data_IF_031194121471
#
_entry.id   IF_031194121471
#
_cell.length_a   1.000
_cell.length_b   1.000
_cell.length_c   1.000
_cell.angle_alpha   90.00
_cell.angle_beta   90.00
_cell.angle_gamma   90.00
#
_symmetry.space_group_name_H-M   'P 1'
#
loop_
_entity.id
_entity.type
_entity.pdbx_description
1 polymer ?
#
# COMPACT_ATOMS: atom_id res chain seq x y z
N UNK A 1 -2.18 10.86 13.66
CA UNK A 1 -1.89 9.91 12.02
C UNK A 1 -1.23 8.78 12.89
N UNK A 2 -1.84 7.28 12.43
CA UNK A 2 -1.12 6.07 12.96
C UNK A 2 0.39 5.89 11.56
N UNK A 3 1.44 5.90 12.61
CA UNK A 3 2.64 5.25 11.89
C UNK A 3 2.56 4.06 10.87
N UNK A 4 1.49 3.17 12.23
CA UNK A 4 1.26 1.98 11.32
C UNK A 4 0.77 1.44 12.05
N UNK A 5 -0.46 0.57 11.20
CA UNK A 5 -1.83 -0.23 11.87
C UNK A 5 -1.82 -1.25 10.84
N UNK A 6 -2.77 -2.32 11.50
CA UNK A 6 -3.37 -3.28 11.33
C UNK A 6 -4.35 -2.57 10.58
N UNK A 7 -5.34 -3.41 9.18
CA UNK A 7 -5.94 -2.50 8.24
C UNK A 7 -7.10 -3.49 8.77
N UNK A 8 -8.48 -2.75 9.01
CA UNK A 8 -9.61 -4.01 8.55
C UNK A 8 -11.09 -3.30 7.73
N UNK A 9 -11.41 -4.52 7.82
CA UNK A 9 -12.61 -4.22 6.26
C UNK A 9 -12.17 -4.18 5.25
N UNK A 10 -11.00 -4.26 4.30
CA UNK A 10 -10.08 -4.49 3.36
C UNK A 10 -9.55 -6.08 2.90
N UNK A 11 -9.83 -6.31 2.06
CA UNK A 11 -9.41 -7.78 1.86
C UNK A 11 -8.16 -8.02 1.13
N UNK A 12 -7.76 -7.13 0.64
CA UNK A 12 -6.45 -7.14 -0.31
C UNK A 12 -5.19 -6.33 0.66
N UNK A 13 -4.97 -5.55 2.03
CA UNK A 13 -4.32 -4.93 2.37
C UNK A 13 -4.55 -5.36 4.43
N UNK A 14 -3.48 -6.13 4.60
CA UNK A 14 -3.88 -6.57 6.49
C UNK A 14 -2.89 -5.70 7.35
N UNK A 15 -1.98 -4.55 6.66
CA UNK A 15 -1.26 -4.39 7.52
C UNK A 15 -0.11 -3.04 7.05
N UNK A 16 0.03 -1.71 7.42
CA UNK A 16 0.61 -0.97 6.34
C UNK A 16 1.33 -0.17 7.58
N UNK A 17 2.84 0.86 7.27
CA UNK A 17 3.10 1.39 7.93
C UNK A 17 3.84 2.81 6.84
N UNK A 18 4.23 3.94 7.39
CA UNK A 18 5.03 5.02 7.18
C UNK A 18 6.70 4.57 7.73
N UNK A 19 7.66 4.55 6.45
CA UNK A 19 9.01 4.76 6.72
C UNK A 19 9.57 5.57 6.38
N UNK A 20 9.18 6.57 6.06
CA UNK A 20 9.47 7.76 6.08
C UNK A 20 11.08 8.47 6.91
N UNK A 21 10.56 8.51 7.66
CA UNK A 21 11.77 9.15 8.66
C UNK A 21 12.56 7.66 9.00
N UNK A 22 12.60 6.44 8.70
CA UNK A 22 13.77 5.80 8.57
C UNK A 22 14.53 5.57 7.22
N UNK A 23 14.02 5.29 6.28
CA UNK A 23 14.22 5.31 5.13
C UNK A 23 14.54 6.35 4.30
N UNK A 24 14.35 7.16 4.32
CA UNK A 24 14.58 9.02 4.16
C UNK A 24 15.19 9.29 4.67
N UNK A 25 15.99 10.41 3.94
CA UNK A 25 17.04 11.34 4.44
C UNK A 25 16.17 12.65 5.08
N UNK A 26 17.04 13.20 5.68
CA UNK A 26 15.87 14.76 6.59
C UNK A 26 15.64 15.57 5.33
N UNK A 27 16.76 15.30 4.06
CA UNK A 27 16.72 16.10 2.85
C UNK A 27 15.77 15.98 1.96
N UNK A 28 14.79 14.21 2.00
CA UNK A 28 13.96 14.23 1.48
C UNK A 28 13.11 15.19 0.80
N UNK A 29 12.78 15.37 -0.44
CA UNK A 29 11.54 16.39 -1.44
C UNK A 29 10.61 16.30 -1.17
N UNK A 30 9.86 15.49 0.13
CA UNK A 30 8.63 15.80 0.94
C UNK A 30 8.13 13.94 0.21
N UNK A 31 9.25 13.46 -0.38
CA UNK A 31 8.31 11.90 -0.75
C UNK A 31 8.41 11.33 0.62
N UNK A 32 7.46 10.62 0.52
CA UNK A 32 7.11 9.44 1.71
C UNK A 32 7.66 7.72 1.25
N UNK A 33 7.98 7.42 2.16
CA UNK A 33 7.45 5.86 2.13
C UNK A 33 6.41 4.81 2.42
N UNK A 34 6.04 4.17 2.06
CA UNK A 34 5.07 3.15 2.63
C UNK A 34 5.45 1.69 2.37
N UNK A 35 5.06 1.20 3.45
CA UNK A 35 5.35 -0.31 3.25
C UNK A 35 3.70 -1.06 3.30
N UNK A 36 3.04 -2.16 2.80
CA UNK A 36 1.85 -2.56 3.02
C UNK A 36 2.43 -3.91 2.89
N UNK A 37 1.16 -4.90 4.00
CA UNK A 37 1.38 -6.34 3.61
C UNK A 37 -0.03 -6.69 3.42
N UNK A 38 -0.23 -7.56 2.39
CA UNK A 38 -1.13 -8.16 1.67
C UNK A 38 -2.65 -9.02 2.67
N UNK A 39 -3.04 -9.31 2.68
CA UNK A 39 -3.68 -10.38 3.51
C UNK A 39 -3.68 -11.95 3.19
N UNK A 40 -3.79 -12.92 3.71
CA UNK A 40 -3.49 -14.47 3.62
C UNK A 40 -4.22 -14.63 2.06
N UNK A 41 -5.78 -14.35 1.96
CA UNK A 41 -6.59 -15.02 1.24
C UNK A 41 -6.32 -14.37 -0.17
N UNK A 42 -5.83 -12.71 -0.02
CA UNK A 42 -5.65 -11.85 -1.17
C UNK A 42 -4.83 -12.85 -1.88
N UNK A 43 -3.51 -12.82 -1.01
CA UNK A 43 -2.13 -13.50 -1.59
C UNK A 43 -2.61 -14.93 -2.16
N UNK A 44 -2.98 -15.90 -1.68
CA UNK A 44 -2.95 -17.14 -1.97
C UNK A 44 -4.20 -17.25 -3.37
N UNK A 45 -4.85 -15.94 -3.56
CA UNK A 45 -5.97 -15.73 -4.81
C UNK A 45 -5.46 -15.44 -5.48
N UNK A 46 -3.97 -14.29 -5.47
CA UNK A 46 -3.10 -14.01 -6.66
C UNK A 46 -2.47 -14.71 -6.63
N UNK A 47 -2.24 -15.81 -5.97
CA UNK A 47 -0.87 -16.52 -6.48
C UNK A 47 0.40 -15.40 -6.20
N UNK A 48 0.32 -14.70 -5.16
CA UNK A 48 1.97 -14.27 -4.89
C UNK A 48 2.06 -14.45 -3.54
N UNK A 49 3.52 -14.60 -3.39
CA UNK A 49 4.40 -14.00 -3.98
C UNK A 49 4.99 -15.06 -5.13
N UNK A 50 5.20 -14.53 -6.65
CA UNK A 50 5.85 -15.44 -7.88
C UNK A 50 7.20 -14.59 -8.35
N UNK A 51 8.57 -15.34 -8.05
CA UNK A 51 9.36 -14.55 -9.01
C UNK A 51 8.66 -14.49 -10.52
N UNK A 52 8.27 -15.37 -11.60
CA UNK A 52 7.95 -15.25 -12.59
C UNK A 52 6.61 -14.41 -13.41
N UNK A 53 6.09 -14.01 -12.36
CA UNK A 53 4.64 -13.36 -12.42
C UNK A 53 4.07 -12.57 -13.70
N UNK A 54 3.02 -12.88 -14.55
CA UNK A 54 2.60 -12.34 -15.44
C UNK A 54 2.55 -10.87 -15.28
N UNK A 55 3.20 -9.61 -15.96
CA UNK A 55 2.47 -8.32 -15.95
C UNK A 55 1.57 -7.71 -15.50
N UNK A 56 0.35 -8.81 -15.78
CA UNK A 56 -1.20 -7.90 -16.19
C UNK A 56 -1.38 -8.47 -14.54
N UNK A 57 -0.95 -9.74 -14.13
CA UNK A 57 -1.31 -10.24 -12.46
C UNK A 57 -0.50 -9.70 -11.84
N UNK A 58 0.68 -8.55 -11.97
CA UNK A 58 1.72 -8.06 -10.75
C UNK A 58 1.06 -6.73 -10.83
N UNK A 59 0.16 -6.32 -12.17
CA UNK A 59 -0.60 -4.63 -11.97
C UNK A 59 -2.17 -4.88 -11.32
N UNK A 60 -2.92 -5.99 -11.78
CA UNK A 60 -4.06 -6.27 -10.60
C UNK A 60 -3.94 -5.98 -9.25
N UNK A 61 -2.58 -6.82 -8.41
CA UNK A 61 -2.67 -6.82 -7.71
C UNK A 61 -1.99 -5.38 -6.84
N UNK A 62 -1.20 -4.84 -7.68
CA UNK A 62 -0.51 -3.75 -7.03
C UNK A 62 -1.95 -2.56 -7.06
N UNK A 63 -2.77 -2.66 -8.39
CA UNK A 63 -3.96 -1.75 -8.10
C UNK A 63 -4.61 -2.06 -6.96
N UNK A 64 -5.20 -3.29 -6.70
CA UNK A 64 -6.05 -3.55 -5.67
C UNK A 64 -5.34 -3.29 -4.24
N UNK A 65 -4.34 -3.63 -4.00
CA UNK A 65 -3.40 -3.17 -2.93
C UNK A 65 -3.95 -1.81 -2.54
N UNK A 66 -3.40 -0.88 -3.48
CA UNK A 66 -3.41 0.44 -3.57
C UNK A 66 -4.70 1.39 -2.97
N UNK A 67 -6.06 1.13 -4.06
CA UNK A 67 -6.86 1.10 -4.18
C UNK A 67 -7.61 0.91 -2.16
N UNK A 68 -7.10 -0.39 -1.87
CA UNK A 68 -7.89 -0.94 -0.37
C UNK A 68 -6.45 0.07 0.58
N UNK A 69 -5.60 0.86 0.38
CA UNK A 69 -4.86 1.30 1.44
C UNK A 69 -6.03 2.87 1.07
N UNK A 70 -6.21 3.63 -0.23
CA UNK A 70 -7.05 4.66 -0.23
C UNK A 70 -8.11 4.67 0.76
N UNK A 71 -8.78 3.08 0.70
CA UNK A 71 -10.35 3.49 1.12
C UNK A 71 -10.41 3.44 2.50
N UNK A 72 -9.04 3.10 3.59
CA UNK A 72 -8.90 3.10 5.12
C UNK A 72 -8.16 4.40 4.90
N UNK A 73 -6.90 4.81 4.57
CA UNK A 73 -5.96 5.44 5.15
C UNK A 73 -6.56 7.16 4.34
N UNK A 74 -7.43 6.93 3.48
CA UNK A 74 -7.30 8.75 3.12
C UNK A 74 -8.81 8.79 3.78
N UNK A 75 -9.46 9.57 4.78
CA UNK A 75 -10.60 10.27 5.21
C UNK A 75 -10.36 11.35 3.78
N UNK A 76 -12.04 11.06 3.60
CA UNK A 76 -12.56 11.66 2.46
C UNK A 76 -12.46 13.07 2.54
N UNK A 77 -11.69 14.27 3.11
CA UNK A 77 -11.00 15.18 2.60
C UNK A 77 -10.22 15.34 1.42
N UNK A 78 -10.83 15.66 0.61
CA UNK A 78 -10.41 15.79 -0.89
C UNK A 78 -9.36 16.98 -1.09
N UNK A 79 -8.65 17.08 0.34
CA UNK A 79 -7.51 18.37 0.35
C UNK A 79 -6.04 17.77 -0.27
N UNK A 80 -6.08 16.13 0.40
CA UNK A 80 -4.91 15.48 -0.12
C UNK A 80 -4.96 15.22 -1.56
N UNK A 81 -3.62 15.50 -2.36
CA UNK A 81 -3.52 14.63 -3.61
C UNK A 81 -3.58 13.33 -3.90
N UNK A 82 -4.40 13.08 -4.59
CA UNK A 82 -4.15 11.38 -5.11
C UNK A 82 -2.69 10.81 -4.69
N UNK A 83 -1.83 10.19 -3.86
CA UNK A 83 -0.59 9.84 -4.13
C UNK A 83 -0.31 8.78 -5.68
N UNK A 84 1.12 9.50 -5.47
CA UNK A 84 1.56 9.24 -7.26
C UNK A 84 2.22 7.81 -6.87
N UNK A 85 2.52 6.56 -7.08
CA UNK A 85 3.08 5.53 -6.66
C UNK A 85 3.94 5.44 -7.47
N UNK A 86 5.08 5.33 -8.13
CA UNK A 86 6.55 4.32 -9.13
C UNK A 86 6.11 3.17 -8.78
#
# INVERSE_FOLDING_TARGET
CYERAFIRGVDSVSWMANNSATLLSPQSDGSHCWTFFSTAAYGKGNKVPLENMPTATASKVKTGMLEGVGAVAWPADRSCRKPIYT
#
